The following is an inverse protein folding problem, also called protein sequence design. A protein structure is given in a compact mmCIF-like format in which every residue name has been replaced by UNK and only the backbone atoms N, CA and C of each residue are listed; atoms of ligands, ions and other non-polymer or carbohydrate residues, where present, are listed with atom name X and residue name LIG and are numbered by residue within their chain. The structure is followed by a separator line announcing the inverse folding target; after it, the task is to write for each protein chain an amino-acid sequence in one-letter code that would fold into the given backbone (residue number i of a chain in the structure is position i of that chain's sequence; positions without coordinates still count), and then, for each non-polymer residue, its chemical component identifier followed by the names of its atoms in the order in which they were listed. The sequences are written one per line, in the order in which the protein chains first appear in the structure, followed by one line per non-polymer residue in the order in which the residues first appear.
data_IF_956173292804
#
_entry.id   IF_956173292804
#
_cell.length_a   1.000
_cell.length_b   1.000
_cell.length_c   1.000
_cell.angle_alpha   90.00
_cell.angle_beta   90.00
_cell.angle_gamma   90.00
#
_symmetry.space_group_name_H-M   'P 1'
#
loop_
_entity.id
_entity.type
_entity.pdbx_description
1 polymer ?
#
# COMPACT_ATOMS: atom_id res chain seq x y z
N UNK A 1 6.26 -10.98 10.46
CA UNK A 1 5.86 -11.09 8.66
C UNK A 1 6.88 -12.09 8.06
N UNK A 2 6.78 -12.41 6.68
CA UNK A 2 7.35 -12.87 5.50
C UNK A 2 7.58 -12.41 4.06
N UNK A 3 8.48 -12.65 3.59
CA UNK A 3 8.70 -12.02 1.99
C UNK A 3 7.02 -12.70 1.15
N UNK A 4 6.62 -13.70 1.64
CA UNK A 4 5.43 -14.61 0.90
C UNK A 4 4.30 -14.40 2.07
N UNK A 5 4.09 -13.15 2.61
CA UNK A 5 3.03 -12.17 3.39
C UNK A 5 3.11 -11.29 2.45
N UNK A 6 4.55 -10.65 2.28
CA UNK A 6 4.12 -9.52 1.56
C UNK A 6 4.17 -9.70 0.02
N UNK A 7 4.03 -10.29 -0.74
CA UNK A 7 4.44 -10.79 -1.81
C UNK A 7 2.40 -11.03 -2.01
N UNK A 8 2.19 -12.00 -0.93
CA UNK A 8 0.24 -11.87 -1.19
C UNK A 8 -0.63 -10.55 -0.95
N UNK A 9 0.11 -9.65 -0.15
CA UNK A 9 -0.45 -8.37 0.44
C UNK A 9 -0.58 -7.53 -1.33
N UNK A 10 0.78 -7.44 -1.87
CA UNK A 10 0.59 -6.97 -3.23
C UNK A 10 -0.20 -7.71 -4.17
N UNK A 11 -0.63 -9.15 -4.36
CA UNK A 11 -1.22 -9.95 -5.19
C UNK A 11 -2.69 -9.47 -4.57
N UNK A 12 -3.33 -9.27 -3.35
CA UNK A 12 -4.62 -8.89 -2.69
C UNK A 12 -5.24 -7.24 -2.60
N UNK A 13 -3.87 -6.55 -2.80
CA UNK A 13 -4.35 -4.95 -3.12
C UNK A 13 -4.23 -4.49 -3.77
N UNK A 14 -2.96 -4.42 -4.41
CA UNK A 14 -2.21 -3.81 -5.46
C UNK A 14 -2.47 -4.09 -6.81
N UNK A 15 -2.85 -3.61 -7.91
CA UNK A 15 -3.23 -3.54 -9.20
C UNK A 15 -1.92 -2.60 -10.29
N UNK A 16 -1.75 -3.09 -10.99
CA UNK A 16 -1.21 -1.98 -12.15
C UNK A 16 -1.82 -1.32 -12.23
N UNK A 17 -1.53 -0.05 -12.90
CA UNK A 17 -2.61 0.77 -13.01
C UNK A 17 -2.28 1.77 -14.83
N UNK A 18 -2.34 1.98 -15.32
CA UNK A 18 -1.79 2.58 -16.96
C UNK A 18 -2.18 3.60 -17.27
N UNK A 19 -2.60 4.68 -16.16
CA UNK A 19 -2.99 6.20 -15.64
C UNK A 19 -1.90 6.55 -15.84
N UNK A 20 -1.06 7.37 -16.29
CA UNK A 20 0.18 8.75 -15.95
C UNK A 20 -0.10 9.52 -14.70
N UNK A 21 -1.10 9.65 -14.54
CA UNK A 21 -1.55 10.48 -13.46
C UNK A 21 -1.50 9.96 -11.90
N UNK A 22 -2.03 8.50 -12.31
CA UNK A 22 -2.16 7.76 -10.83
C UNK A 22 -1.05 7.31 -10.13
N UNK A 23 -1.04 7.38 -9.31
CA UNK A 23 -0.23 6.62 -8.27
C UNK A 23 0.09 6.59 -7.04
N UNK A 24 0.17 5.66 -6.09
CA UNK A 24 0.37 5.57 -4.93
C UNK A 24 0.98 6.31 -3.97
N UNK A 25 0.77 6.96 -2.70
CA UNK A 25 1.42 7.51 -1.98
C UNK A 25 2.20 6.22 -0.89
N UNK A 26 3.37 6.34 -0.61
CA UNK A 26 3.91 6.11 0.96
C UNK A 26 2.75 5.90 2.04
N UNK A 27 1.86 6.76 1.90
CA UNK A 27 0.80 6.83 3.47
C UNK A 27 0.01 5.70 2.97
N UNK A 28 -0.79 6.12 1.75
CA UNK A 28 -1.79 4.95 1.20
C UNK A 28 -1.26 3.67 1.02
N UNK A 29 -0.29 3.25 0.22
CA UNK A 29 0.08 2.00 0.52
C UNK A 29 0.05 1.01 1.77
N UNK A 30 0.89 1.73 2.52
CA UNK A 30 1.11 1.49 4.17
C UNK A 30 -0.22 1.44 4.36
N UNK A 31 -0.68 2.19 4.84
CA UNK A 31 -2.48 2.28 5.06
C UNK A 31 -3.05 0.73 4.96
N UNK A 32 -3.15 0.84 3.80
CA UNK A 32 -4.00 -0.68 2.94
C UNK A 32 -3.42 -1.62 3.59
N UNK A 33 -1.67 -2.01 3.84
CA UNK A 33 -0.75 -2.82 4.32
C UNK A 33 -1.74 -2.69 5.93
N UNK A 34 -1.57 -1.98 6.63
CA UNK A 34 -2.10 -2.19 7.97
C UNK A 34 -3.72 -2.64 7.97
N UNK A 35 -4.21 -1.90 6.62
CA UNK A 35 -5.61 -2.67 6.94
C UNK A 35 -5.76 -4.25 6.45
N UNK A 36 -5.06 -4.66 5.60
CA UNK A 36 -5.02 -5.86 5.59
C UNK A 36 -4.21 -6.86 6.48
N UNK A 37 -3.55 -6.21 7.16
CA UNK A 37 -3.09 -7.11 8.24
C UNK A 37 -4.41 -7.16 9.04
N UNK A 38 -4.78 -6.12 9.61
CA UNK A 38 -6.30 -6.23 10.61
C UNK A 38 -7.12 -7.11 9.50
N UNK A 39 -7.78 -7.25 8.71
CA UNK A 39 -8.72 -8.05 8.12
C UNK A 39 -7.94 -9.74 8.29
N UNK A 40 -6.45 -9.95 8.16
CA UNK A 40 -5.93 -11.27 8.41
C UNK A 40 -5.55 -11.64 9.73
N UNK A 41 -5.61 -10.61 10.96
CA UNK A 41 -5.15 -11.02 12.23
C UNK A 41 -4.21 -10.51 12.49
N UNK A 42 -3.35 -10.01 11.71
CA UNK A 42 -1.85 -10.07 11.75
C UNK A 42 -0.94 -8.80 12.46
N UNK A 43 -0.07 -8.88 12.76
CA UNK A 43 0.32 -7.97 13.52
C UNK A 43 1.29 -6.88 12.55
N UNK A 44 1.07 -5.65 11.84
CA UNK A 44 1.76 -4.79 10.89
C UNK A 44 3.33 -4.55 11.38
N UNK A 45 4.04 -4.92 9.94
CA UNK A 45 5.75 -4.39 10.83
C UNK A 45 5.67 -3.11 10.93
N UNK A 46 6.64 -3.06 11.42
CA UNK A 46 7.37 -1.50 11.44
C UNK A 46 7.36 -1.18 10.01
N UNK A 47 7.33 0.68 9.65
CA UNK A 47 6.96 1.01 8.35
C UNK A 47 8.78 0.82 7.61
N UNK A 48 10.01 1.14 8.24
CA UNK A 48 11.11 0.66 7.85
C UNK A 48 10.69 -0.98 7.42
N UNK A 49 10.55 -1.60 8.49
CA UNK A 49 10.40 -2.71 7.92
C UNK A 49 9.82 -3.45 6.46
N UNK A 50 8.43 -2.72 6.56
CA UNK A 50 7.62 -2.62 5.59
C UNK A 50 8.29 -2.16 4.23
N UNK A 51 9.09 -0.59 4.47
CA UNK A 51 9.54 -0.74 3.29
C UNK A 51 10.80 -1.11 2.99
N UNK A 52 11.60 -1.59 3.47
CA UNK A 52 12.56 -2.93 3.27
C UNK A 52 12.59 -4.10 2.13
N UNK A 53 11.35 -4.67 2.84
CA UNK A 53 10.16 -5.59 2.13
C UNK A 53 9.88 -5.48 0.70
N UNK A 54 9.27 -4.11 0.24
CA UNK A 54 8.73 -3.01 -0.72
C UNK A 54 9.78 -3.65 -1.45
N UNK A 55 10.91 -2.68 -1.01
CA UNK A 55 12.27 -2.65 -1.71
C UNK A 55 12.44 -3.65 -2.50
N UNK A 56 12.47 -4.98 -2.05
CA UNK A 56 13.17 -6.07 -2.01
C UNK A 56 12.13 -6.77 -3.46
N UNK A 57 10.83 -6.13 -3.71
CA UNK A 57 10.22 -6.97 -4.32
C UNK A 57 9.92 -5.96 -5.56
N UNK A 58 10.51 -4.77 -5.69
CA UNK A 58 10.64 -3.82 -7.06
C UNK A 58 9.55 -2.75 -6.84
N UNK A 59 9.17 -2.63 -5.50
CA UNK A 59 8.44 -1.17 -4.96
C UNK A 59 9.11 0.03 -4.78
N UNK A 60 10.56 0.13 -5.40
CA UNK A 60 11.27 0.95 -4.47
C UNK A 60 11.18 2.24 -5.34
N UNK A 61 10.54 2.36 -6.92
CA UNK A 61 10.11 3.65 -7.41
C UNK A 61 9.62 4.50 -6.92
N UNK A 62 9.72 5.81 -7.02
CA UNK A 62 9.12 6.56 -6.60
C UNK A 62 9.28 8.24 -7.19
N UNK A 63 8.20 8.70 -7.67
CA UNK A 63 8.43 9.81 -8.88
C UNK A 63 7.58 10.97 -7.64
N UNK A 64 8.15 12.48 -7.78
CA UNK A 64 7.60 13.43 -7.39
C UNK A 64 6.48 13.81 -8.50
N UNK A 65 5.27 14.07 -7.85
CA UNK A 65 4.06 14.75 -8.53
C UNK A 65 3.41 15.72 -7.54
N UNK A 66 3.55 16.75 -8.18
CA UNK A 66 2.52 17.67 -7.07
C UNK A 66 2.84 18.09 -5.46
N UNK A 67 4.31 18.24 -5.68
CA UNK A 67 5.06 17.61 -4.02
C UNK A 67 4.90 16.82 -3.28
N UNK A 68 4.72 15.47 -3.70
CA UNK A 68 4.23 14.16 -3.31
C UNK A 68 5.25 13.46 -3.26
N UNK A 69 5.87 12.53 -3.30
CA UNK A 69 6.13 11.19 -3.78
C UNK A 69 4.80 9.93 -4.38
N UNK A 70 5.21 9.45 -5.40
CA UNK A 70 4.05 8.39 -5.73
C UNK A 70 4.37 7.20 -6.71
N UNK A 71 3.72 6.18 -6.37
CA UNK A 71 4.93 5.13 -7.39
C UNK A 71 3.47 5.23 -8.22
N UNK A 72 3.79 5.34 -9.50
CA UNK A 72 2.82 5.70 -10.32
C UNK A 72 2.94 4.31 -11.43
N UNK A 73 1.67 4.45 -11.68
CA UNK A 73 1.21 3.12 -12.52
C UNK A 73 0.72 1.59 -11.39
N UNK A 74 0.61 2.79 -10.21
CA UNK A 74 0.01 1.12 -8.92
C UNK A 74 -1.35 2.40 -8.33
N UNK A 75 -2.48 1.29 -8.07
CA UNK A 75 -3.57 1.21 -7.55
C UNK A 75 -4.02 0.36 -6.59
N UNK A 76 -4.67 1.08 -5.67
CA UNK A 76 -5.32 0.00 -4.55
C UNK A 76 -6.57 -0.67 -4.98
N UNK A 77 -6.83 -2.26 -4.42
CA UNK A 77 -7.83 -2.78 -4.90
C UNK A 77 -7.77 -3.38 -3.90
N UNK A 78 -9.09 -4.08 -3.98
CA UNK A 78 -9.68 -5.43 -3.05
C UNK A 78 -10.15 -5.40 -1.69
N UNK A 79 -10.35 -6.13 -0.71
CA UNK A 79 -11.07 -5.71 0.40
C UNK A 79 -10.80 -4.89 1.42
N UNK A 80 -9.08 -4.86 1.33
CA UNK A 80 -8.26 -4.39 2.36
C UNK A 80 -8.31 -2.69 1.75
N UNK A 81 -8.51 -2.24 0.53
CA UNK A 81 -8.53 -1.08 0.05
C UNK A 81 -9.89 -0.12 0.31
N UNK A 82 -10.89 -0.94 0.45
CA UNK A 82 -12.63 -0.57 0.86
C UNK A 82 -12.46 -0.35 2.14
N UNK A 83 -11.50 -1.21 3.19
CA UNK A 83 -11.14 -1.14 4.68
C UNK A 83 -10.45 0.05 5.08
N UNK A 84 -9.20 0.56 4.26
CA UNK A 84 -8.25 1.63 4.42
C UNK A 84 -9.21 2.98 4.09
N UNK A 85 -10.07 3.24 2.93
CA UNK A 85 -10.99 3.90 2.47
C UNK A 85 -12.07 4.30 3.43
N UNK A 86 -12.69 3.09 4.53
CA UNK A 86 -13.63 3.36 5.60
C UNK A 86 -12.81 3.78 6.74
N UNK A 87 -11.95 3.44 6.87
CA UNK A 87 -11.10 3.90 8.21
C UNK A 87 -10.93 5.18 7.94
N UNK A 88 -9.66 5.65 7.19
CA UNK A 88 -9.54 7.03 6.74
C UNK A 88 -10.62 8.30 7.15
N UNK A 89 -11.15 7.65 6.26
CA UNK A 89 -12.75 8.66 6.01
C UNK A 89 -13.30 8.32 7.91
N UNK A 90 -13.56 7.77 8.25
CA UNK A 90 -13.55 8.10 10.08
C UNK A 90 -12.71 8.42 11.01
N UNK A 91 -11.55 8.82 10.21
CA UNK A 91 -10.37 9.63 10.63
C UNK A 91 -10.86 11.54 10.63
N UNK A 92 -11.83 11.95 10.47
CA UNK A 92 -12.33 13.24 9.90
C UNK A 92 -13.73 13.19 10.52
N UNK A 93 -14.31 12.34 11.13
CA UNK A 93 -15.98 12.49 11.52
C UNK A 93 -15.79 13.06 13.55
#
# INVERSE_FOLDING_TARGET
MTMSDYSRFISDCIAADAGEDHGLTDDELYGVYISWCALRRQIPEPCKAFWAAMAKLGFDERRRINRRYVRPGLRMTGPAAVDYILASRASLA
#
